data_IF_619848077295
#
_entry.id   IF_619848077295
#
_cell.length_a   1.000
_cell.length_b   1.000
_cell.length_c   1.000
_cell.angle_alpha   90.00
_cell.angle_beta   90.00
_cell.angle_gamma   90.00
#
_symmetry.space_group_name_H-M   'P 1'
#
loop_
_entity.id
_entity.type
_entity.pdbx_description
1 polymer ?
#
# COMPACT_ATOMS: atom_id res chain seq x y z
N UNK A 1 31.51 -18.40 19.75
CA UNK A 1 29.97 -18.37 18.85
C UNK A 1 29.28 -17.09 18.67
N UNK A 2 29.35 -16.61 17.52
CA UNK A 2 28.69 -15.00 17.17
C UNK A 2 27.32 -15.36 16.91
N UNK A 3 26.31 -15.15 18.09
CA UNK A 3 25.19 -15.11 17.97
C UNK A 3 24.23 -14.16 16.68
N UNK A 4 24.60 -14.77 15.64
CA UNK A 4 23.58 -13.96 15.05
C UNK A 4 21.95 -13.45 15.08
N UNK A 5 22.09 -12.58 15.94
CA UNK A 5 20.34 -11.47 16.48
C UNK A 5 19.67 -11.76 14.86
N UNK A 6 18.87 -12.88 14.65
CA UNK A 6 18.04 -12.41 13.13
C UNK A 6 17.20 -11.18 13.76
N UNK A 7 17.38 -10.38 12.93
CA UNK A 7 16.29 -8.94 13.18
C UNK A 7 15.03 -9.81 12.50
N UNK A 8 13.61 -10.02 13.51
CA UNK A 8 12.75 -10.18 12.86
C UNK A 8 12.00 -9.06 12.48
N UNK A 9 12.04 -8.96 11.04
CA UNK A 9 11.75 -7.37 10.46
C UNK A 9 10.05 -7.90 10.04
N UNK A 10 9.16 -7.11 11.52
CA UNK A 10 7.81 -7.28 11.40
C UNK A 10 6.85 -5.85 10.42
N UNK A 11 6.41 -6.93 9.64
CA UNK A 11 5.60 -5.64 8.95
C UNK A 11 4.69 -4.80 10.09
N UNK A 12 4.45 -3.30 9.32
CA UNK A 12 3.70 -2.56 9.33
C UNK A 12 2.39 -2.60 8.82
N UNK A 13 1.64 -1.75 9.10
CA UNK A 13 0.26 -1.97 8.85
C UNK A 13 -0.17 -1.73 7.39
N UNK A 14 1.21 -0.62 6.77
CA UNK A 14 1.70 -0.31 5.52
C UNK A 14 1.70 -1.12 4.66
N UNK A 15 2.80 -2.24 5.11
CA UNK A 15 3.19 -3.51 4.22
C UNK A 15 2.17 -4.64 4.34
N UNK A 16 1.44 -4.62 5.70
CA UNK A 16 0.48 -5.42 5.48
C UNK A 16 -0.66 -5.51 4.51
N UNK A 17 -1.17 -4.46 4.11
CA UNK A 17 -1.95 -3.96 3.53
C UNK A 17 -1.12 -4.00 2.13
N UNK A 18 -0.09 -3.82 1.82
CA UNK A 18 0.52 -4.53 0.61
C UNK A 18 0.50 -5.68 -0.03
N UNK A 19 0.76 -6.21 1.17
CA UNK A 19 1.20 -7.67 0.95
C UNK A 19 -0.43 -8.06 0.84
N UNK A 20 -1.28 -8.23 1.58
CA UNK A 20 -2.68 -8.08 0.97
C UNK A 20 -3.49 -7.61 -0.45
N UNK A 21 -3.30 -6.35 -1.00
CA UNK A 21 -3.30 -5.62 -2.34
C UNK A 21 -2.77 -7.16 -3.27
N UNK A 22 -1.29 -7.36 -3.22
CA UNK A 22 -0.91 -8.34 -4.04
C UNK A 22 -1.32 -9.17 -4.28
N UNK A 23 -2.00 -9.95 -2.90
CA UNK A 23 -2.39 -11.52 -3.05
C UNK A 23 -3.75 -10.94 -3.70
N UNK A 24 -4.67 -9.77 -4.01
CA UNK A 24 -6.16 -9.76 -4.53
C UNK A 24 -5.51 -9.41 -5.54
N UNK A 25 -4.96 -8.46 -5.91
CA UNK A 25 -4.52 -8.38 -7.30
C UNK A 25 -4.04 -9.75 -8.30
N UNK A 26 -3.41 -10.40 -7.38
CA UNK A 26 -3.02 -11.82 -8.25
C UNK A 26 -3.63 -12.87 -8.07
N UNK A 27 -4.83 -13.05 -7.21
CA UNK A 27 -5.70 -13.69 -7.17
C UNK A 27 -6.63 -13.57 -8.14
N UNK A 28 -7.19 -12.53 -8.47
CA UNK A 28 -8.16 -11.87 -9.11
C UNK A 28 -7.83 -12.09 -10.47
N UNK A 29 -6.17 -12.18 -11.31
CA UNK A 29 -5.97 -12.64 -12.26
C UNK A 29 -5.35 -14.10 -12.88
N UNK A 30 -6.30 -15.04 -11.74
CA UNK A 30 -5.89 -16.49 -11.22
C UNK A 30 -4.54 -16.91 -11.18
N UNK A 31 -3.93 -16.20 -10.77
CA UNK A 31 -2.31 -16.58 -10.89
C UNK A 31 -2.03 -17.23 -9.85
N UNK A 32 -1.37 -18.38 -10.30
CA UNK A 32 -0.96 -19.77 -9.91
C UNK A 32 -0.09 -18.81 -8.53
N UNK A 33 -0.40 -19.45 -6.98
CA UNK A 33 0.65 -19.27 -5.75
C UNK A 33 1.60 -20.01 -5.98
N UNK A 34 2.02 -21.13 -6.59
CA UNK A 34 3.05 -21.71 -6.71
C UNK A 34 4.07 -20.94 -7.99
N UNK A 35 4.09 -20.41 -8.63
CA UNK A 35 4.75 -19.28 -9.86
C UNK A 35 5.35 -18.26 -8.62
N UNK A 36 4.61 -17.76 -7.93
CA UNK A 36 4.69 -16.68 -6.85
C UNK A 36 5.67 -17.17 -5.82
N UNK A 37 5.38 -18.17 -5.36
CA UNK A 37 6.61 -19.59 -4.37
C UNK A 37 7.95 -19.17 -5.12
N UNK A 38 8.24 -19.31 -6.67
CA UNK A 38 9.25 -19.69 -7.06
C UNK A 38 9.82 -18.33 -7.24
N UNK A 39 9.06 -16.98 -7.46
CA UNK A 39 9.79 -15.68 -7.04
C UNK A 39 10.29 -15.18 -5.88
N UNK A 40 9.75 -15.87 -5.06
CA UNK A 40 10.17 -15.43 -3.21
C UNK A 40 10.96 -16.71 -3.24
N UNK A 41 11.76 -17.96 -3.69
CA UNK A 41 12.79 -18.57 -3.51
C UNK A 41 13.90 -17.85 -4.14
N UNK A 42 13.71 -16.91 -5.45
CA UNK A 42 15.21 -16.03 -6.01
C UNK A 42 15.22 -15.36 -4.93
N UNK A 43 14.52 -14.45 -4.08
CA UNK A 43 14.70 -13.61 -3.05
C UNK A 43 15.61 -13.91 -2.53
N UNK A 44 15.08 -15.42 -1.70
CA UNK A 44 15.82 -16.21 -0.59
C UNK A 44 17.21 -16.87 -1.04
N UNK A 45 17.28 -17.33 -2.03
CA UNK A 45 18.32 -17.85 -2.31
C UNK A 45 19.50 -16.93 -2.94
N UNK A 46 19.35 -15.74 -3.23
CA UNK A 46 20.39 -14.76 -3.21
C UNK A 46 20.31 -13.45 -2.40
N UNK A 47 20.38 -13.80 -1.19
CA UNK A 47 20.10 -12.79 -0.09
C UNK A 47 21.22 -12.05 -0.03
N UNK A 48 23.03 -12.63 -0.41
CA UNK A 48 24.07 -11.61 -0.14
C UNK A 48 24.34 -10.74 -1.54
N UNK A 49 22.98 -11.45 -2.18
CA UNK A 49 23.96 -10.31 -3.83
C UNK A 49 23.58 -8.89 -3.66
N UNK A 50 24.70 -7.94 -4.05
CA UNK A 50 24.43 -6.99 -4.22
C UNK A 50 23.42 -5.97 -4.94
N UNK A 51 22.60 -5.26 -4.57
CA UNK A 51 21.32 -4.67 -5.54
C UNK A 51 20.25 -5.81 -6.01
N UNK A 52 19.97 -6.60 -4.99
CA UNK A 52 18.86 -7.61 -4.83
C UNK A 52 17.33 -7.12 -5.26
N UNK A 53 17.46 -6.30 -5.25
CA UNK A 53 15.79 -5.70 -5.50
C UNK A 53 16.05 -5.37 -6.71
N UNK A 54 16.85 -4.87 -7.49
CA UNK A 54 17.14 -4.41 -8.92
C UNK A 54 17.36 -5.67 -9.86
N UNK A 55 18.22 -6.73 -9.24
CA UNK A 55 18.04 -7.87 -10.05
C UNK A 55 17.10 -8.70 -9.74
N UNK A 56 16.22 -8.42 -8.92
CA UNK A 56 14.62 -9.37 -8.60
C UNK A 56 13.84 -8.53 -9.80
N UNK A 57 13.99 -7.18 -9.74
CA UNK A 57 12.46 -6.75 -10.85
C UNK A 57 13.10 -6.99 -12.16
N UNK A 58 14.71 -6.88 -12.39
CA UNK A 58 15.22 -7.28 -13.77
C UNK A 58 14.59 -9.05 -13.98
N UNK A 59 15.00 -10.07 -13.08
CA UNK A 59 14.61 -11.34 -13.27
C UNK A 59 13.13 -11.10 -13.25
N UNK A 60 12.52 -10.84 -13.09
CA UNK A 60 10.75 -10.59 -12.84
C UNK A 60 10.74 -10.41 -15.02
N UNK A 61 10.84 -8.69 -15.25
CA UNK A 61 11.16 -8.53 -16.48
C UNK A 61 11.70 -9.87 -17.09
N UNK A 62 12.79 -10.24 -17.25
CA UNK A 62 13.29 -11.60 -17.87
C UNK A 62 12.60 -12.50 -18.47
N UNK A 63 12.04 -13.11 -17.07
CA UNK A 63 10.56 -14.44 -16.77
C UNK A 63 9.91 -13.91 -17.74
N UNK A 64 8.87 -12.48 -17.42
CA UNK A 64 7.46 -12.10 -18.44
C UNK A 64 8.15 -12.28 -19.68
N UNK A 65 8.76 -11.41 -19.85
CA UNK A 65 9.63 -11.08 -21.74
C UNK A 65 10.24 -13.07 -22.52
N UNK A 66 10.58 -13.89 -21.57
CA UNK A 66 10.77 -15.24 -22.31
C UNK A 66 9.94 -16.28 -21.91
N UNK A 67 8.37 -15.72 -21.42
CA UNK A 67 7.58 -16.73 -20.85
C UNK A 67 7.28 -17.92 -21.86
N UNK A 68 7.00 -17.70 -22.78
CA UNK A 68 6.91 -18.45 -23.96
C UNK A 68 7.40 -19.42 -24.36
N UNK A 69 8.85 -18.81 -24.46
CA UNK A 69 10.06 -19.95 -24.57
C UNK A 69 10.24 -21.10 -23.08
N UNK A 70 9.86 -20.98 -21.75
CA UNK A 70 9.86 -21.42 -20.43
C UNK A 70 8.59 -22.07 -20.40
N UNK A 71 6.84 -22.00 -20.54
CA UNK A 71 6.38 -22.16 -20.14
C UNK A 71 5.65 -23.93 -21.17
N UNK A 72 5.68 -24.97 -19.98
CA UNK A 72 5.24 -26.05 -20.58
C UNK A 72 3.74 -26.28 -20.66
N UNK A 73 2.74 -25.04 -19.87
CA UNK A 73 1.33 -24.78 -20.34
C UNK A 73 1.41 -23.25 -20.98
N UNK A 74 0.16 -22.83 -22.02
CA UNK A 74 -0.10 -21.13 -22.18
C UNK A 74 -0.63 -20.73 -21.82
N UNK A 75 -0.55 -20.95 -19.97
CA UNK A 75 -0.81 -19.80 -18.73
C UNK A 75 0.13 -19.14 -18.08
N UNK A 76 1.39 -20.12 -18.67
CA UNK A 76 2.48 -20.09 -17.35
C UNK A 76 2.98 -18.59 -17.87
N UNK A 77 3.55 -18.06 -18.97
CA UNK A 77 3.37 -16.72 -19.49
C UNK A 77 2.09 -15.81 -19.19
N UNK A 78 1.08 -16.17 -19.04
CA UNK A 78 -0.06 -15.11 -17.92
C UNK A 78 0.56 -14.64 -16.80
N UNK A 79 0.60 -15.82 -16.28
CA UNK A 79 0.92 -15.34 -14.87
C UNK A 79 2.01 -14.81 -14.29
N UNK A 80 3.35 -14.61 -15.55
CA UNK A 80 4.68 -14.10 -14.98
C UNK A 80 4.72 -12.62 -15.49
N UNK A 81 3.68 -12.51 -16.42
CA UNK A 81 3.49 -11.10 -17.03
C UNK A 81 2.56 -10.13 -15.42
N UNK A 82 1.37 -11.08 -15.49
CA UNK A 82 0.83 -10.68 -14.31
C UNK A 82 1.90 -10.65 -12.61
N UNK A 83 2.03 -11.11 -12.46
CA UNK A 83 3.59 -11.40 -11.19
C UNK A 83 4.18 -10.07 -11.51
N UNK A 84 4.94 -9.98 -12.57
CA UNK A 84 5.65 -8.70 -13.08
C UNK A 84 4.91 -7.91 -12.64
N UNK A 85 3.81 -6.68 -13.13
CA UNK A 85 3.67 -5.96 -13.36
C UNK A 85 2.96 -5.61 -11.88
N UNK A 86 2.20 -6.82 -11.52
CA UNK A 86 1.76 -6.39 -9.73
C UNK A 86 3.20 -6.23 -8.61
N UNK A 87 4.26 -6.85 -8.68
CA UNK A 87 5.30 -6.97 -8.30
C UNK A 87 6.07 -5.11 -8.77
N UNK A 88 6.14 -4.49 -9.95
CA UNK A 88 6.07 -3.06 -10.11
C UNK A 88 5.48 -2.50 -9.38
N UNK A 89 3.94 -2.74 -9.29
CA UNK A 89 3.08 -1.47 -9.03
C UNK A 89 3.16 -1.58 -7.52
N UNK A 90 3.42 -2.33 -6.69
CA UNK A 90 3.44 -2.43 -5.16
C UNK A 90 4.74 -2.52 -4.27
N UNK A 91 6.12 -3.07 -4.80
CA UNK A 91 7.03 -2.83 -4.30
C UNK A 91 8.24 -2.57 -4.86
N UNK A 92 7.83 -1.49 -5.77
CA UNK A 92 9.46 -0.86 -6.72
C UNK A 92 9.51 -0.18 -5.94
N UNK A 93 9.27 0.50 -4.39
CA UNK A 93 9.62 1.20 -3.60
C UNK A 93 10.24 0.98 -2.58
N UNK A 94 10.56 -0.56 -2.53
CA UNK A 94 10.83 -1.40 -1.69
C UNK A 94 12.45 -2.00 -2.36
N UNK A 95 12.47 -1.44 -3.87
CA UNK A 95 13.71 -2.34 -3.99
C UNK A 95 14.95 -2.15 -2.96
N UNK A 96 15.38 -1.46 -2.43
CA UNK A 96 16.51 -0.92 -1.78
C UNK A 96 16.91 -1.82 -0.65
N UNK A 97 15.14 -2.63 -0.27
CA UNK A 97 14.65 -3.23 0.79
C UNK A 97 14.56 -4.76 0.78
N UNK A 98 15.52 -6.16 -0.16
CA UNK A 98 15.00 -6.70 0.09
C UNK A 98 14.69 -7.74 0.71
N UNK A 99 15.16 -7.53 2.33
CA UNK A 99 14.39 -8.60 3.16
C UNK A 99 12.91 -7.78 3.45
N UNK A 100 13.11 -6.49 3.30
CA UNK A 100 11.21 -6.42 3.26
C UNK A 100 10.46 -7.10 2.92
N UNK A 101 11.12 -6.86 1.24
CA UNK A 101 10.25 -7.18 0.09
C UNK A 101 10.17 -8.79 0.24
N UNK A 102 10.90 -9.47 0.54
CA UNK A 102 10.86 -10.94 0.88
C UNK A 102 9.65 -11.30 2.27
N UNK A 103 9.60 -10.61 3.20
CA UNK A 103 8.41 -10.77 4.07
C UNK A 103 7.20 -10.39 3.56
N UNK A 104 7.36 -9.71 2.50
CA UNK A 104 5.55 -9.29 2.05
C UNK A 104 5.18 -10.32 0.91
N UNK A 105 6.25 -10.63 0.63
CA UNK A 105 5.92 -11.64 -0.66
C UNK A 105 5.76 -13.11 -0.01
N UNK A 106 6.37 -13.39 1.30
CA UNK A 106 6.09 -14.57 1.88
C UNK A 106 4.96 -14.43 2.47
N UNK A 107 4.06 -12.94 2.88
CA UNK A 107 2.86 -13.22 3.41
C UNK A 107 1.73 -13.46 2.25
N UNK A 108 2.12 -12.68 0.98
CA UNK A 108 1.55 -12.95 -0.50
C UNK A 108 1.08 -13.93 -0.64
N UNK A 109 2.52 -14.85 -0.43
CA UNK A 109 1.90 -16.41 -0.72
C UNK A 109 0.79 -17.10 -0.01
N UNK A 110 0.92 -16.88 1.42
CA UNK A 110 -0.07 -17.31 1.88
C UNK A 110 -1.46 -16.85 2.18
N UNK A 111 -2.09 -15.67 2.16
CA UNK A 111 -3.12 -14.58 1.57
C UNK A 111 -3.48 -15.43 0.44
N UNK A 112 -2.48 -15.57 -0.51
CA UNK A 112 -3.17 -15.96 -1.95
C UNK A 112 -4.24 -16.98 -1.53
N UNK A 113 -3.59 -18.00 -0.79
CA UNK A 113 -4.32 -19.38 -0.46
C UNK A 113 -5.49 -19.30 0.17
N UNK A 114 -5.66 -18.30 1.27
CA UNK A 114 -6.37 -18.22 2.13
C UNK A 114 -7.23 -17.46 0.92
N UNK A 115 -6.99 -16.25 0.14
CA UNK A 115 -8.11 -15.43 -0.74
C UNK A 115 -8.96 -16.36 -1.68
N UNK A 116 -7.93 -17.80 -2.41
CA UNK A 116 -8.56 -18.55 -3.55
C UNK A 116 -9.67 -19.30 -2.86
N UNK A 117 -9.74 -19.60 -1.37
CA UNK A 117 -10.51 -20.46 -0.49
C UNK A 117 -11.85 -19.88 -0.07
N UNK A 118 -12.01 -18.49 0.33
CA UNK A 118 -12.91 -17.53 0.67
C UNK A 118 -13.46 -16.78 -0.90
N UNK A 119 -14.97 -17.09 -1.24
CA UNK A 119 -15.20 -16.49 -2.15
C UNK A 119 -14.71 -14.79 -2.33
N UNK A 120 -15.08 -14.25 -3.70
CA UNK A 120 -14.09 -12.61 -3.43
C UNK A 120 -15.41 -11.93 -3.52
N UNK A 121 -16.80 -12.32 -2.87
CA UNK A 121 -17.71 -11.23 -2.33
C UNK A 121 -17.58 -11.42 -1.05
N UNK A 122 -17.31 -12.17 -0.03
CA UNK A 122 -16.68 -12.28 0.88
C UNK A 122 -15.35 -11.61 1.21
N UNK A 123 -14.30 -11.43 0.42
CA UNK A 123 -13.40 -11.13 0.46
C UNK A 123 -13.24 -9.28 0.33
N UNK A 124 -14.18 -8.86 -0.18
CA UNK A 124 -15.04 -7.48 -0.50
C UNK A 124 -15.79 -7.02 0.61
N UNK A 125 -16.52 -7.85 1.05
CA UNK A 125 -17.40 -7.51 2.54
C UNK A 125 -16.08 -7.54 3.81
N UNK A 126 -15.28 -8.23 3.88
CA UNK A 126 -14.14 -8.20 4.75
C UNK A 126 -13.49 -6.70 4.91
N UNK A 127 -13.00 -6.10 3.44
CA UNK A 127 -12.11 -4.86 3.36
C UNK A 127 -13.32 -4.15 3.93
N UNK A 128 -14.66 -3.84 3.00
CA UNK A 128 -15.10 -2.74 3.46
C UNK A 128 -15.34 -2.79 5.07
N UNK A 129 -15.57 -3.71 5.69
CA UNK A 129 -15.26 -3.91 7.11
C UNK A 129 -14.24 -3.43 7.82
N UNK A 130 -13.31 -3.94 7.32
CA UNK A 130 -11.60 -3.19 7.81
C UNK A 130 -11.81 -1.54 7.59
N UNK A 131 -11.89 -1.21 6.35
CA UNK A 131 -12.38 0.14 5.97
C UNK A 131 -13.08 0.95 7.19
N UNK A 132 -14.19 0.35 7.36
CA UNK A 132 -15.60 0.78 7.91
C UNK A 132 -15.14 0.94 9.52
N UNK A 133 -13.99 -0.25 10.14
CA UNK A 133 -13.71 -0.30 11.59
C UNK A 133 -12.32 1.27 12.04
N UNK A 134 -11.47 1.57 10.89
CA UNK A 134 -10.45 2.40 10.77
C UNK A 134 -11.26 4.02 10.73
N UNK A 135 -11.98 3.48 10.16
CA UNK A 135 -12.57 4.79 9.85
C UNK A 135 -13.60 5.32 10.98
N UNK A 136 -14.18 4.14 12.28
CA UNK A 136 -14.51 4.52 13.41
C UNK A 136 -13.82 4.56 14.34
N UNK A 137 -12.76 4.31 14.12
CA UNK A 137 -11.79 4.61 15.37
C UNK A 137 -11.12 6.45 15.16
N UNK A 138 -11.14 6.64 13.80
CA UNK A 138 -10.69 8.17 13.58
C UNK A 138 -11.98 9.25 14.19
N UNK A 139 -12.80 8.28 13.52
CA UNK A 139 -14.18 8.76 14.37
C UNK A 139 -13.96 9.44 15.96
N UNK A 140 -13.68 7.77 16.48
CA UNK A 140 -13.91 7.81 17.96
C UNK A 140 -12.30 8.74 18.53
N UNK A 141 -11.62 8.99 17.76
CA UNK A 141 -10.21 9.65 18.62
C UNK A 141 -10.37 11.03 17.57
N UNK A 142 -11.24 11.69 16.95
CA UNK A 142 -11.27 12.80 16.56
C UNK A 142 -12.83 13.14 17.36
N UNK A 143 -13.67 12.67 17.68
CA UNK A 143 -14.94 13.11 19.13
C UNK A 143 -14.11 13.25 20.42
N UNK A 144 -12.62 12.34 20.93
CA UNK A 144 -12.21 12.35 22.06
C UNK A 144 -11.34 13.82 21.98
N UNK A 145 -11.04 14.41 20.78
CA UNK A 145 -10.05 15.90 20.75
C UNK A 145 -10.65 16.86 20.91
N UNK A 146 -10.80 17.40 22.45
CA UNK A 146 -10.84 19.10 22.50
C UNK A 146 -10.09 20.14 22.08
N UNK A 147 -10.70 20.73 21.15
CA UNK A 147 -9.80 21.85 20.86
C UNK A 147 -9.84 23.09 21.69
N UNK A 148 -8.82 23.83 21.99
CA UNK A 148 -8.49 24.57 23.27
C UNK A 148 -8.11 25.99 22.50
N UNK A 149 -9.05 26.72 23.07
CA UNK A 149 -8.34 28.12 22.30
C UNK A 149 -7.06 28.77 22.49
N UNK A 150 -6.51 29.22 21.25
CA UNK A 150 -4.71 29.38 21.47
C UNK A 150 -4.05 27.87 20.82
N UNK A 151 -4.78 27.06 20.20
CA UNK A 151 -4.41 25.46 19.90
C UNK A 151 -3.72 26.26 18.65
N UNK A 152 -2.59 25.76 17.74
CA UNK A 152 -2.16 25.79 16.24
C UNK A 152 -2.62 24.45 16.02
N UNK A 153 -2.91 23.86 14.70
CA UNK A 153 -4.04 23.48 13.84
C UNK A 153 -3.25 22.91 12.97
N UNK A 154 -2.88 21.81 12.35
CA UNK A 154 -2.43 21.72 10.99
C UNK A 154 -3.75 21.25 10.06
N UNK A 155 -3.75 21.95 9.01
CA UNK A 155 -4.82 21.59 7.91
C UNK A 155 -4.46 21.23 6.19
N UNK A 156 -4.96 20.43 5.93
CA UNK A 156 -4.38 20.60 4.30
C UNK A 156 -5.39 20.81 3.58
N UNK A 157 -5.48 21.64 1.95
CA UNK A 157 -6.48 22.30 1.11
C UNK A 157 -7.05 20.85 0.24
N UNK A 158 -8.40 20.25 0.65
CA UNK A 158 -8.63 19.03 0.04
C UNK A 158 -9.23 18.94 -1.27
N UNK A 159 -10.13 20.35 -1.47
CA UNK A 159 -10.63 21.16 -2.47
C UNK A 159 -10.71 22.68 -2.62
N UNK A 160 -11.67 22.60 -3.85
CA UNK A 160 -12.03 23.58 -3.86
C UNK A 160 -13.50 24.05 -4.69
N UNK A 161 -14.78 24.48 -3.73
CA UNK A 161 -16.11 24.50 -4.14
C UNK A 161 -16.56 25.68 -4.98
N UNK A 162 -17.44 25.95 -5.29
CA UNK A 162 -18.33 26.53 -6.64
C UNK A 162 -18.75 28.06 -5.33
N UNK A 163 -18.26 29.52 -5.57
CA UNK A 163 -18.34 30.49 -4.72
C UNK A 163 -16.94 30.62 -3.92
N UNK A 164 -15.91 30.53 -4.61
CA UNK A 164 -14.86 31.01 -3.73
C UNK A 164 -14.35 30.75 -2.02
N UNK A 165 -14.92 28.89 -2.58
CA UNK A 165 -15.06 28.41 -0.96
C UNK A 165 -13.53 27.34 -1.20
N UNK A 166 -13.03 27.32 -0.02
CA UNK A 166 -11.86 26.29 -0.11
C UNK A 166 -11.86 25.57 1.34
N UNK A 167 -11.94 24.01 0.71
CA UNK A 167 -12.45 22.67 1.84
C UNK A 167 -10.87 22.37 2.48
N UNK A 168 -10.93 22.75 3.61
CA UNK A 168 -9.65 21.96 4.46
C UNK A 168 -9.99 20.86 4.94
N UNK A 169 -9.18 19.97 5.21
CA UNK A 169 -8.66 19.01 6.24
C UNK A 169 -8.08 19.05 7.52
N UNK A 170 -8.51 19.02 8.19
CA UNK A 170 -7.54 19.17 9.56
C UNK A 170 -7.13 17.80 9.59
N UNK A 171 -5.63 17.89 10.00
CA UNK A 171 -5.01 16.77 10.01
C UNK A 171 -4.91 15.86 11.68
N UNK A 172 -5.75 16.54 12.31
CA UNK A 172 -5.65 16.19 13.44
C UNK A 172 -6.91 15.19 13.60
N UNK A 173 -8.23 15.24 12.96
CA UNK A 173 -9.27 15.06 12.93
C UNK A 173 -9.87 14.53 12.03
N UNK A 174 -9.87 14.81 10.96
CA UNK A 174 -10.12 14.50 9.33
C UNK A 174 -11.27 15.15 9.24
N UNK A 175 -11.61 15.72 10.28
CA UNK A 175 -13.00 17.14 10.13
C UNK A 175 -12.75 17.84 8.83
N UNK A 176 -13.57 18.05 7.43
CA UNK A 176 -13.89 18.63 6.59
C UNK A 176 -14.56 20.48 6.70
N UNK A 177 -13.85 21.36 6.77
CA UNK A 177 -14.47 22.54 6.91
C UNK A 177 -14.63 23.43 5.51
N UNK A 178 -15.24 23.92 5.16
CA UNK A 178 -15.62 24.51 3.89
C UNK A 178 -15.65 26.08 4.46
N UNK A 179 -14.87 26.82 4.04
CA UNK A 179 -14.55 28.09 4.11
C UNK A 179 -14.67 28.90 3.37
N UNK A 180 -15.32 30.40 3.08
CA UNK A 180 -15.37 31.24 1.49
C UNK A 180 -14.27 32.06 1.79
N UNK A 181 -13.24 32.24 1.34
CA UNK A 181 -11.91 32.41 0.97
C UNK A 181 -11.55 33.43 -0.50
N UNK A 182 -12.22 34.49 -0.41
CA UNK A 182 -12.09 35.23 -2.14
C UNK A 182 -10.90 35.58 -2.01
N UNK A 183 -10.08 36.43 -1.64
CA UNK A 183 -8.63 37.17 -1.41
C UNK A 183 -7.76 36.17 -1.19
N UNK A 184 -7.52 34.73 -1.01
CA UNK A 184 -6.61 33.79 -0.62
C UNK A 184 -7.01 33.04 -1.63
N UNK A 185 -8.12 32.64 -2.24
CA UNK A 185 -8.08 31.74 -3.49
C UNK A 185 -6.96 31.75 -4.18
N UNK A 186 -6.50 32.21 -4.83
CA UNK A 186 -5.26 32.15 -5.71
C UNK A 186 -4.10 31.46 -5.20
N UNK A 187 -3.96 31.90 -3.70
CA UNK A 187 -2.93 31.35 -3.14
C UNK A 187 -2.70 30.09 -2.63
N UNK A 188 -3.52 29.49 -2.54
CA UNK A 188 -3.81 27.94 -2.43
C UNK A 188 -4.00 26.52 -3.25
N UNK A 189 -3.06 26.29 -3.17
CA UNK A 189 -3.17 24.60 -4.22
C UNK A 189 -3.33 23.54 -3.25
N UNK A 190 -4.10 22.52 -4.30
CA UNK A 190 -4.62 21.34 -3.59
C UNK A 190 -3.18 20.98 -2.80
N UNK A 191 -3.36 19.98 -1.66
CA UNK A 191 -2.93 19.32 -0.75
C UNK A 191 -1.38 20.44 -0.17
N UNK A 192 -1.80 21.75 -0.60
CA UNK A 192 -1.03 22.66 0.91
C UNK A 192 -1.34 22.62 2.09
N UNK A 193 0.11 22.31 2.70
CA UNK A 193 -0.46 22.45 3.86
C UNK A 193 -0.20 23.85 5.22
N UNK A 194 -0.92 23.71 5.87
CA UNK A 194 -1.56 25.32 6.30
C UNK A 194 -1.09 25.22 8.00
N UNK A 195 -0.89 26.12 8.66
CA UNK A 195 -1.10 26.57 10.38
C UNK A 195 -2.15 27.30 10.28
N UNK A 196 -3.29 27.36 11.56
CA UNK A 196 -3.85 28.35 11.66
C UNK A 196 -3.69 27.99 13.38
N UNK A 197 -4.03 29.54 14.03
CA UNK A 197 -4.48 29.29 15.40
C UNK A 197 -6.24 29.72 15.73
N UNK A 198 -6.07 28.64 16.53
CA UNK A 198 -7.90 28.47 16.86
C UNK A 198 -8.03 29.87 17.57
N UNK A 199 -9.07 30.70 17.59
CA UNK A 199 -9.41 32.08 17.73
C UNK A 199 -11.22 31.60 18.70
N UNK A 200 -11.45 32.34 19.78
CA UNK A 200 -12.52 32.05 20.36
C UNK A 200 -13.72 32.61 19.34
#
# INVERSE_FOLDING_TARGET
>A
METTIQETVSLSDHEWDIAHAIARDLVSEKTDHNEVKKILEYLRKFKSKPKLGESFFQYLKTLAKKADQFGHSKQTPIYYRAIETTCNKHLIDYQDQPQLMLEILGWTTRLMRYYKKTSLEELQAINESKQSERQAEIEQASASLEFKEGQIIEATVVGFNKGNKVTYEITATTQRLAQKEPKKLNYYQKDKKLTWKLLA
#
